data_IF_361362581875
#
_entry.id   IF_361362581875
#
_cell.length_a   1.000
_cell.length_b   1.000
_cell.length_c   1.000
_cell.angle_alpha   90.00
_cell.angle_beta   90.00
_cell.angle_gamma   90.00
#
_symmetry.space_group_name_H-M   'P 1'
#
loop_
_entity.id
_entity.type
_entity.pdbx_description
1 polymer ?
#
# COMPACT_ATOMS: atom_id res chain seq x y z
N UNK A 1 21.40 -35.18 0.03
CA UNK A 1 20.22 -34.63 -0.39
C UNK A 1 20.12 -33.28 0.05
N UNK A 2 19.30 -32.38 -1.42
CA UNK A 2 18.94 -31.34 -1.07
C UNK A 2 17.88 -31.12 0.18
N UNK A 3 18.21 -29.95 1.33
CA UNK A 3 17.55 -29.69 2.27
C UNK A 3 15.99 -28.92 1.38
N UNK A 4 14.80 -29.59 1.97
CA UNK A 4 13.54 -28.91 1.17
C UNK A 4 13.12 -28.04 2.75
N UNK A 5 14.16 -27.41 3.71
CA UNK A 5 13.69 -26.59 4.55
C UNK A 5 13.85 -25.15 3.94
N UNK A 6 12.69 -24.93 3.58
CA UNK A 6 11.85 -23.42 3.51
C UNK A 6 11.99 -22.52 4.70
N UNK A 7 13.21 -21.59 4.92
CA UNK A 7 12.87 -20.80 5.92
C UNK A 7 11.78 -19.76 5.59
N UNK A 8 11.19 -19.16 6.63
CA UNK A 8 10.04 -18.27 6.47
C UNK A 8 11.21 -16.85 5.90
N UNK A 9 11.12 -15.95 5.55
CA UNK A 9 11.31 -14.62 5.12
C UNK A 9 11.50 -13.86 6.00
N UNK A 10 12.58 -13.27 7.00
CA UNK A 10 12.70 -12.37 7.78
C UNK A 10 12.11 -10.87 7.59
N UNK A 11 11.33 -10.26 8.42
CA UNK A 11 10.64 -8.76 8.48
C UNK A 11 9.07 -8.90 7.73
N UNK A 12 9.05 -10.08 7.15
CA UNK A 12 8.06 -10.09 6.19
C UNK A 12 8.54 -9.91 4.49
N UNK A 13 9.45 -10.33 4.32
CA UNK A 13 9.94 -10.06 3.31
C UNK A 13 9.06 -11.91 2.44
N UNK A 14 9.52 -11.63 1.45
CA UNK A 14 9.19 -12.61 0.12
C UNK A 14 10.31 -13.62 -0.56
N UNK A 15 9.88 -14.73 -1.38
CA UNK A 15 10.91 -14.98 -1.84
C UNK A 15 9.97 -15.70 -3.15
N UNK A 16 10.36 -14.47 -4.40
CA UNK A 16 10.01 -15.63 -5.75
C UNK A 16 10.11 -16.88 -5.92
N UNK A 17 9.39 -17.33 -6.90
CA UNK A 17 9.53 -19.31 -7.04
C UNK A 17 10.72 -19.43 -7.91
N UNK A 18 11.41 -20.23 -6.95
CA UNK A 18 12.61 -20.50 -7.39
C UNK A 18 14.13 -19.74 -7.46
N UNK A 19 13.69 -18.94 -6.11
CA UNK A 19 14.44 -17.75 -5.54
C UNK A 19 15.45 -18.23 -4.26
N UNK A 20 16.05 -18.21 -4.38
CA UNK A 20 16.82 -18.56 -2.68
C UNK A 20 17.32 -17.20 -1.98
N UNK A 21 16.51 -16.16 -2.26
CA UNK A 21 16.80 -14.89 -1.51
C UNK A 21 15.72 -14.38 -1.09
N UNK A 22 15.31 -13.89 0.32
CA UNK A 22 14.10 -13.20 0.15
C UNK A 22 14.36 -11.31 -0.37
N UNK A 23 13.53 -11.36 -0.85
CA UNK A 23 13.19 -9.74 -1.13
C UNK A 23 11.64 -9.00 -0.49
N UNK A 24 11.79 -7.60 -0.47
CA UNK A 24 10.87 -7.04 -0.20
C UNK A 24 9.97 -6.13 -1.45
N UNK A 25 9.02 -5.83 -1.29
CA UNK A 25 8.02 -5.33 -1.95
C UNK A 25 8.56 -3.57 -1.82
N UNK A 26 8.68 -3.00 -3.02
CA UNK A 26 9.32 -1.53 -2.93
C UNK A 26 8.05 -0.16 -1.57
N UNK A 27 8.39 0.52 -1.06
CA UNK A 27 6.94 1.24 -0.65
C UNK A 27 6.11 1.78 -1.51
N UNK A 28 5.12 1.83 -0.76
CA UNK A 28 3.70 1.48 -1.63
C UNK A 28 3.04 0.47 -2.37
N UNK A 29 4.54 -0.65 -1.93
CA UNK A 29 3.43 -1.95 -2.64
C UNK A 29 3.40 -3.05 -1.65
N UNK A 30 2.58 -3.97 -1.52
CA UNK A 30 2.95 -5.16 -0.91
C UNK A 30 2.74 -6.53 -1.91
N UNK A 31 2.96 -7.74 -1.00
CA UNK A 31 3.53 -9.02 -1.72
C UNK A 31 1.83 -9.03 -2.45
N UNK A 32 1.60 -9.66 -3.53
CA UNK A 32 0.60 -10.61 -3.82
C UNK A 32 1.16 -12.41 -3.99
N UNK A 33 0.70 -13.12 -2.71
CA UNK A 33 0.89 -14.45 -3.05
C UNK A 33 0.16 -15.03 -3.91
N UNK A 34 -0.63 -14.26 -4.62
CA UNK A 34 -1.99 -15.12 -5.78
C UNK A 34 -0.78 -14.99 -7.14
N UNK A 35 -0.11 -14.05 -7.33
CA UNK A 35 0.79 -13.62 -8.34
C UNK A 35 1.91 -14.06 -8.14
N UNK A 36 2.30 -13.87 -7.09
CA UNK A 36 3.72 -13.77 -7.06
C UNK A 36 4.39 -12.81 -7.43
N UNK A 37 3.88 -11.35 -7.10
CA UNK A 37 4.75 -10.37 -7.47
C UNK A 37 4.07 -9.23 -6.28
N UNK A 38 5.01 -7.93 -6.64
CA UNK A 38 4.52 -7.05 -5.45
C UNK A 38 3.43 -6.01 -6.42
N UNK A 39 2.24 -6.59 -6.00
CA UNK A 39 0.85 -5.41 -5.86
C UNK A 39 1.26 -4.01 -5.84
N UNK A 40 0.25 -2.94 -6.06
CA UNK A 40 0.35 -1.84 -5.64
C UNK A 40 -0.93 -1.65 -4.45
N UNK A 41 -0.54 -1.01 -3.42
CA UNK A 41 -1.22 -0.63 -2.11
C UNK A 41 -2.51 -0.17 -3.02
N UNK A 42 -3.74 -0.19 -2.38
CA UNK A 42 -5.09 0.45 -2.73
C UNK A 42 -5.33 1.60 -2.32
N UNK A 43 -6.07 2.87 -3.28
CA UNK A 43 -5.96 4.35 -2.45
C UNK A 43 -6.10 3.84 -1.19
N UNK A 44 -5.85 5.38 -0.48
CA UNK A 44 -6.71 5.65 0.56
C UNK A 44 -5.21 4.72 1.67
N UNK A 45 -4.35 3.68 1.22
CA UNK A 45 -3.68 2.95 2.43
C UNK A 45 -2.25 3.54 1.71
N UNK A 46 -1.56 3.28 2.85
CA UNK A 46 0.33 3.11 2.13
C UNK A 46 1.22 2.48 3.20
N UNK A 47 1.98 2.07 2.21
CA UNK A 47 3.24 1.27 3.69
C UNK A 47 4.80 1.87 3.27
N UNK A 48 5.68 2.10 3.91
CA UNK A 48 6.68 2.92 3.88
C UNK A 48 7.98 2.40 3.33
N UNK A 49 7.41 0.09 3.37
CA UNK A 49 9.12 -0.27 3.67
C UNK A 49 8.95 -1.65 2.24
N UNK A 50 7.13 -1.28 1.77
CA UNK A 50 7.00 -2.31 1.27
C UNK A 50 5.74 -3.49 2.11
N UNK A 51 4.33 -3.99 1.99
CA UNK A 51 3.79 -4.55 2.59
C UNK A 51 4.54 -5.85 2.42
N UNK A 52 3.80 -6.92 3.58
CA UNK A 52 4.20 -8.62 3.21
C UNK A 52 3.21 -9.38 2.58
N UNK A 53 1.58 -8.62 2.79
CA UNK A 53 0.52 -8.84 2.19
C UNK A 53 -0.31 -7.43 1.93
N UNK A 54 -1.70 -7.78 1.96
CA UNK A 54 -2.53 -6.53 2.06
C UNK A 54 -2.94 -5.76 3.06
N UNK A 55 -2.69 -6.64 4.27
CA UNK A 55 -3.27 -5.60 5.17
C UNK A 55 -2.26 -5.31 6.19
N UNK A 56 -0.57 -5.38 5.30
CA UNK A 56 0.08 -4.25 5.55
C UNK A 56 -0.02 -2.91 4.76
N UNK A 57 -0.49 -2.62 3.83
CA UNK A 57 -1.21 -1.32 3.93
C UNK A 57 -2.13 -1.01 4.22
N UNK A 58 -1.46 0.59 5.31
CA UNK A 58 -2.40 1.28 6.25
C UNK A 58 -2.89 2.20 6.08
N UNK A 59 -4.30 2.61 6.31
CA UNK A 59 -4.88 3.55 5.86
C UNK A 59 -4.12 4.79 6.25
N UNK A 60 -4.43 5.89 5.60
CA UNK A 60 -4.59 7.47 5.88
C UNK A 60 -5.35 7.63 7.07
N UNK A 61 -5.31 8.11 8.59
CA UNK A 61 -6.20 8.43 9.57
C UNK A 61 -6.11 9.69 9.83
N UNK A 62 -5.96 10.99 9.35
CA UNK A 62 -5.98 11.94 9.44
C UNK A 62 -7.04 12.44 8.23
N UNK A 63 -8.04 13.29 9.05
CA UNK A 63 -9.15 14.03 7.84
C UNK A 63 -8.19 14.65 7.22
N UNK A 64 -8.25 14.51 5.87
CA UNK A 64 -7.99 15.58 4.40
C UNK A 64 -6.84 14.64 4.20
N UNK A 65 -6.41 13.68 4.74
CA UNK A 65 -4.79 12.82 4.25
C UNK A 65 -5.98 11.57 3.05
N UNK A 66 -4.88 11.57 2.51
CA UNK A 66 -5.24 10.80 1.98
C UNK A 66 -3.66 9.92 1.07
N UNK A 67 -3.98 8.79 -0.02
CA UNK A 67 -2.38 8.08 -0.33
C UNK A 67 -3.23 7.64 -1.99
N UNK A 68 -2.50 8.04 -2.84
CA UNK A 68 -2.77 7.45 -3.93
C UNK A 68 -2.20 6.03 -4.05
N UNK A 69 -2.84 5.42 -5.19
CA UNK A 69 -2.78 3.73 -5.53
C UNK A 69 -0.81 3.69 -5.63
N UNK A 70 -0.24 3.03 -4.32
CA UNK A 70 1.45 2.91 -4.71
C UNK A 70 1.68 4.25 -4.36
N UNK A 71 1.18 4.71 -3.37
CA UNK A 71 1.84 5.65 -2.23
C UNK A 71 2.83 5.16 -0.98
N UNK A 72 4.07 5.82 -0.63
CA UNK A 72 4.52 5.38 0.46
C UNK A 72 4.01 6.42 1.69
N UNK A 73 3.75 7.05 2.04
CA UNK A 73 3.12 8.23 2.62
C UNK A 73 1.45 8.56 2.20
N UNK A 74 0.68 9.28 3.15
CA UNK A 74 -0.40 10.22 3.15
C UNK A 74 0.23 11.44 2.26
N UNK A 75 -0.83 11.92 1.81
CA UNK A 75 -0.73 13.25 1.33
C UNK A 75 -1.14 14.07 1.57
N UNK A 76 -1.46 15.43 2.28
CA UNK A 76 -2.36 16.21 2.63
C UNK A 76 -2.97 16.60 1.51
N UNK A 77 -4.45 17.08 1.28
CA UNK A 77 -4.91 18.13 0.69
C UNK A 77 -5.25 19.47 0.97
N UNK A 78 -4.58 20.01 -0.24
CA UNK A 78 -4.65 21.42 -0.08
C UNK A 78 -5.15 22.46 0.58
N UNK A 79 -5.21 23.51 0.97
CA UNK A 79 -6.01 24.36 1.75
C UNK A 79 -7.41 24.47 0.99
N UNK A 80 -8.59 24.15 1.71
CA UNK A 80 -9.94 23.89 1.33
C UNK A 80 -10.73 22.79 0.50
N UNK A 81 -9.70 21.73 0.00
CA UNK A 81 -9.71 20.83 -0.65
C UNK A 81 -9.98 19.23 0.88
N UNK A 82 -11.09 18.86 0.36
CA UNK A 82 -11.35 17.41 1.20
C UNK A 82 -10.67 15.79 -0.15
N UNK A 83 -10.89 14.83 1.03
CA UNK A 83 -10.60 13.54 -0.01
C UNK A 83 -12.18 13.48 -0.52
N UNK A 84 -12.40 13.38 -1.70
CA UNK A 84 -13.56 12.95 -2.59
C UNK A 84 -13.74 11.65 -3.58
N UNK A 85 -14.06 10.68 -2.39
CA UNK A 85 -14.14 9.29 -3.36
C UNK A 85 -14.84 9.31 -4.87
N UNK A 86 -15.75 10.00 -5.21
CA UNK A 86 -16.24 10.11 -6.59
C UNK A 86 -15.07 10.93 -7.46
N UNK A 87 -14.13 11.70 -7.29
CA UNK A 87 -12.95 12.51 -8.11
C UNK A 87 -11.56 11.29 -8.07
N UNK A 88 -11.97 10.33 -6.60
CA UNK A 88 -10.71 9.45 -6.34
C UNK A 88 -9.36 10.64 -5.89
N UNK A 89 -9.55 11.87 -5.28
CA UNK A 89 -8.60 12.29 -5.16
C UNK A 89 -8.88 13.71 -4.18
N UNK A 90 -7.86 14.91 -4.15
CA UNK A 90 -8.72 15.95 -3.43
C UNK A 90 -9.23 16.31 -5.17
N UNK A 91 -10.43 17.37 -3.58
CA UNK A 91 -11.06 18.21 -4.57
C UNK A 91 -12.19 19.00 -3.99
N UNK A 92 -12.51 20.34 -4.78
CA UNK A 92 -12.66 21.57 -3.83
C UNK A 92 -13.90 21.02 -2.99
N UNK A 93 -14.31 20.78 -1.86
CA UNK A 93 -15.18 21.07 -0.98
C UNK A 93 -16.11 22.12 -1.80
N UNK A 94 -17.50 22.08 -2.12
CA UNK A 94 -18.60 23.27 -2.51
C UNK A 94 -18.98 22.46 -1.36
N UNK A 95 -20.22 23.49 -0.22
CA UNK A 95 -20.84 23.92 0.62
C UNK A 95 -22.23 22.69 0.20
N UNK A 96 -22.29 21.85 -1.09
CA UNK A 96 -23.26 21.47 -1.80
C UNK A 96 -23.53 19.85 -1.01
N UNK A 97 -22.07 19.17 -0.17
CA UNK A 97 -22.56 17.74 -0.17
C UNK A 97 -22.58 17.56 1.15
N UNK A 98 -23.31 18.16 2.12
CA UNK A 98 -23.85 18.09 3.24
C UNK A 98 -25.23 17.38 2.80
N UNK A 99 -25.97 16.37 2.64
CA UNK A 99 -26.96 16.36 2.79
C UNK A 99 -27.08 14.23 3.41
#
# INVERSE_FOLDING_TARGET
GANDTCSACPDGGHSKPGSFACEKCSTGKYYDETTNACGTCPRNTFTLSGAKDITGCTPCQNAGEFAKPGSGYCERCPQYEEFDDLTEGCACMTSFDRI
#
